data_IF_457400505793
#
_entry.id   IF_457400505793
#
_cell.length_a   1.000
_cell.length_b   1.000
_cell.length_c   1.000
_cell.angle_alpha   90.00
_cell.angle_beta   90.00
_cell.angle_gamma   90.00
#
_symmetry.space_group_name_H-M   'P 1'
#
loop_
_entity.id
_entity.type
_entity.pdbx_description
1 polymer ?
#
# COMPACT_ATOMS: atom_id res chain seq x y z
N UNK A 1 -72.19 -13.14 -5.43
CA UNK A 1 -71.46 -12.02 -6.53
C UNK A 1 -73.12 -11.03 -6.58
N UNK A 2 -72.71 -10.26 -5.81
CA UNK A 2 -73.78 -9.04 -5.77
C UNK A 2 -72.99 -8.01 -5.56
N UNK A 3 -73.09 -7.13 -6.92
CA UNK A 3 -73.24 -5.31 -7.39
C UNK A 3 -74.37 -5.14 -7.19
N UNK A 4 -73.89 -3.91 -5.71
CA UNK A 4 -75.11 -3.02 -5.86
C UNK A 4 -74.15 -1.40 -5.74
N UNK A 5 -75.07 -0.32 -6.56
CA UNK A 5 -74.89 0.60 -6.63
C UNK A 5 -74.79 1.61 -5.62
N UNK A 6 -74.14 2.85 -5.34
CA UNK A 6 -74.73 4.01 -4.77
C UNK A 6 -73.91 4.51 -4.96
N UNK A 7 -74.60 6.07 -5.72
CA UNK A 7 -73.10 7.15 -5.90
C UNK A 7 -74.11 8.38 -5.04
N UNK A 8 -73.39 9.20 -4.94
CA UNK A 8 -73.27 10.71 -4.53
C UNK A 8 -73.59 10.66 -3.12
N UNK A 9 -73.21 11.71 -2.59
CA UNK A 9 -72.82 13.27 -2.79
C UNK A 9 -72.22 14.07 -1.54
N UNK A 10 -71.23 14.87 -1.74
CA UNK A 10 -71.26 16.54 -0.89
C UNK A 10 -71.51 16.52 1.20
N UNK A 11 -70.27 16.27 1.55
CA UNK A 11 -69.86 18.09 2.18
C UNK A 11 -68.46 17.60 2.69
N UNK A 12 -67.58 18.79 1.84
CA UNK A 12 -66.54 19.98 2.79
C UNK A 12 -65.75 18.76 3.87
N UNK A 13 -64.68 18.71 3.78
CA UNK A 13 -63.46 19.43 4.88
C UNK A 13 -62.13 19.74 4.07
N UNK A 14 -61.95 21.23 3.55
CA UNK A 14 -60.71 21.44 3.16
C UNK A 14 -59.78 20.88 3.95
N UNK A 15 -58.69 19.76 4.36
CA UNK A 15 -57.83 19.47 4.28
C UNK A 15 -56.84 20.29 3.93
N UNK A 16 -56.64 21.88 4.61
CA UNK A 16 -55.02 21.79 4.16
C UNK A 16 -53.91 20.87 4.39
N UNK A 17 -53.54 19.98 3.43
CA UNK A 17 -52.56 19.39 3.33
C UNK A 17 -51.35 20.02 3.90
N UNK A 18 -51.10 19.75 5.16
CA UNK A 18 -49.41 20.00 5.55
C UNK A 18 -48.73 19.54 4.68
N UNK A 19 -47.92 20.60 3.76
CA UNK A 19 -46.94 20.67 2.54
C UNK A 19 -45.85 19.86 3.27
N UNK A 20 -45.74 18.28 3.47
CA UNK A 20 -45.14 17.36 3.46
C UNK A 20 -43.50 18.11 3.15
N UNK A 21 -42.98 18.85 3.65
CA UNK A 21 -41.60 19.78 3.20
C UNK A 21 -40.60 18.62 3.17
N UNK A 22 -40.99 16.85 2.64
CA UNK A 22 -39.89 15.67 2.63
C UNK A 22 -40.22 14.92 1.05
N UNK A 23 -40.85 16.04 0.35
CA UNK A 23 -40.60 14.73 -1.24
C UNK A 23 -39.75 16.07 -2.09
N UNK A 24 -38.61 16.15 -1.91
CA UNK A 24 -37.83 17.50 -3.06
C UNK A 24 -36.37 17.08 -2.63
N UNK A 25 -35.69 15.82 -1.90
CA UNK A 25 -34.63 15.49 -2.09
C UNK A 25 -34.68 14.20 -3.07
N UNK A 26 -34.57 14.11 -4.93
CA UNK A 26 -34.69 13.71 -5.94
C UNK A 26 -33.21 13.29 -5.67
N UNK A 27 -32.81 11.92 -5.41
CA UNK A 27 -31.73 11.32 -6.07
C UNK A 27 -31.02 11.65 -7.52
N UNK A 28 -30.61 12.80 -7.32
CA UNK A 28 -30.50 13.44 -8.93
C UNK A 28 -29.21 12.27 -8.77
N UNK A 29 -28.48 12.06 -8.70
CA UNK A 29 -27.60 11.36 -8.72
C UNK A 29 -27.41 10.09 -9.33
N UNK A 30 -28.55 9.82 -8.46
CA UNK A 30 -28.65 7.71 -9.23
C UNK A 30 -29.20 7.76 -10.55
N UNK A 31 -30.34 9.00 -11.23
CA UNK A 31 -30.70 9.19 -12.21
C UNK A 31 -29.76 9.71 -13.48
N UNK A 32 -28.29 9.91 -13.10
CA UNK A 32 -27.37 10.36 -13.80
C UNK A 32 -27.48 9.03 -15.01
N UNK A 33 -26.95 9.66 -16.16
CA UNK A 33 -26.47 8.26 -17.62
C UNK A 33 -25.45 7.66 -16.74
N UNK A 34 -25.48 6.46 -17.21
CA UNK A 34 -24.61 5.61 -16.74
C UNK A 34 -22.78 6.27 -16.91
N UNK A 35 -22.81 6.67 -17.86
CA UNK A 35 -21.00 6.80 -18.93
C UNK A 35 -20.92 8.20 -17.46
N UNK A 36 -21.95 9.00 -17.17
CA UNK A 36 -22.01 10.15 -15.84
C UNK A 36 -21.55 9.25 -14.56
N UNK A 37 -21.95 8.63 -14.00
CA UNK A 37 -21.73 7.31 -13.06
C UNK A 37 -20.57 6.70 -12.83
N UNK A 38 -20.39 5.97 -14.08
CA UNK A 38 -18.61 5.79 -14.59
C UNK A 38 -18.02 6.61 -14.37
N UNK A 39 -18.11 8.01 -14.93
CA UNK A 39 -16.79 8.99 -14.81
C UNK A 39 -16.60 9.40 -13.33
N UNK A 40 -17.77 9.42 -12.53
CA UNK A 40 -17.48 9.58 -10.93
C UNK A 40 -17.23 8.46 -9.94
N UNK A 41 -17.54 7.13 -10.52
CA UNK A 41 -16.92 6.28 -10.25
C UNK A 41 -15.36 6.37 -10.18
N UNK A 42 -14.86 6.49 -11.57
CA UNK A 42 -13.45 6.45 -11.39
C UNK A 42 -12.35 7.69 -10.47
N UNK A 43 -13.40 9.06 -10.28
CA UNK A 43 -12.82 9.79 -9.32
C UNK A 43 -13.07 9.47 -8.09
N UNK A 44 -13.07 8.54 -7.25
CA UNK A 44 -13.22 7.93 -5.93
C UNK A 44 -11.66 7.62 -5.01
N UNK A 45 -11.39 8.30 -4.52
CA UNK A 45 -10.22 8.32 -3.97
C UNK A 45 -9.93 7.15 -2.84
N UNK A 46 -10.23 6.26 -2.51
CA UNK A 46 -10.10 5.56 -1.68
C UNK A 46 -10.76 3.79 -1.55
N UNK A 47 -10.17 2.91 -1.57
CA UNK A 47 -11.44 1.66 -2.11
C UNK A 47 -12.44 1.48 -1.30
N UNK A 48 -12.47 1.92 0.27
CA UNK A 48 -13.81 2.53 0.91
C UNK A 48 -14.50 3.29 0.50
N UNK A 49 -14.40 3.81 -0.29
CA UNK A 49 -14.87 5.28 -1.06
C UNK A 49 -15.96 4.11 -1.94
N UNK A 50 -14.94 3.65 -3.30
CA UNK A 50 -15.68 2.80 -4.01
C UNK A 50 -17.09 1.58 -3.35
N UNK A 51 -16.42 1.08 -2.26
CA UNK A 51 -16.96 0.46 -1.47
C UNK A 51 -18.69 0.97 -0.92
N UNK A 52 -18.69 2.11 -0.39
CA UNK A 52 -19.46 2.64 -0.32
C UNK A 52 -20.48 3.51 -1.34
N UNK A 53 -19.78 3.65 -2.67
CA UNK A 53 -20.09 4.41 -3.57
C UNK A 53 -21.23 2.96 -4.03
N UNK A 54 -21.04 2.07 -4.05
CA UNK A 54 -21.46 0.66 -4.60
C UNK A 54 -22.61 0.81 -3.55
N UNK A 55 -22.53 0.73 -2.28
CA UNK A 55 -23.92 0.56 -0.92
C UNK A 55 -24.38 1.33 -1.48
N UNK A 56 -24.37 2.47 -1.79
CA UNK A 56 -25.59 3.66 -2.03
C UNK A 56 -26.84 3.33 -2.46
N UNK A 57 -26.34 2.91 -3.59
CA UNK A 57 -27.67 2.55 -4.59
C UNK A 57 -27.58 1.46 -5.68
N UNK A 58 -28.71 0.83 -6.26
CA UNK A 58 -28.52 -0.11 -7.31
C UNK A 58 -27.70 0.18 -8.36
N UNK A 59 -28.23 1.43 -8.91
CA UNK A 59 -27.35 2.41 -10.04
C UNK A 59 -25.75 1.91 -10.16
N UNK A 60 -25.83 2.16 -8.72
CA UNK A 60 -23.94 2.62 -8.56
C UNK A 60 -23.42 1.49 -8.30
N UNK A 61 -24.47 0.30 -7.71
CA UNK A 61 -23.88 -1.13 -7.52
C UNK A 61 -23.64 -1.24 -9.00
N UNK A 62 -24.34 -1.35 -9.66
CA UNK A 62 -24.58 -1.77 -11.11
C UNK A 62 -23.16 -1.59 -11.99
N UNK A 63 -22.50 -0.11 -11.87
CA UNK A 63 -21.83 0.90 -12.20
C UNK A 63 -20.06 -0.19 -11.46
N UNK A 64 -20.16 0.08 -9.83
CA UNK A 64 -19.02 -0.65 -9.60
C UNK A 64 -18.63 -2.45 -9.57
N UNK A 65 -19.61 -3.24 -9.68
CA UNK A 65 -19.66 -4.42 -9.83
C UNK A 65 -19.07 -4.68 -11.53
N UNK A 66 -19.36 -3.71 -12.42
CA UNK A 66 -18.83 -4.19 -13.73
C UNK A 66 -16.95 -4.25 -13.83
N UNK A 67 -15.94 -4.77 -14.33
CA UNK A 67 -15.45 -5.28 -14.30
C UNK A 67 -14.32 -4.41 -15.22
N UNK A 68 -14.89 -3.35 -16.02
CA UNK A 68 -14.64 -2.03 -17.05
C UNK A 68 -14.54 -0.92 -15.78
N UNK A 69 -15.28 -0.62 -15.08
CA UNK A 69 -15.49 0.42 -14.07
C UNK A 69 -14.08 0.10 -13.52
N UNK A 70 -14.15 -1.14 -12.49
CA UNK A 70 -12.84 -1.39 -11.36
C UNK A 70 -11.57 -1.48 -12.29
N UNK A 71 -11.40 -1.71 -13.62
CA UNK A 71 -10.23 -1.78 -14.55
C UNK A 71 -9.34 0.09 -14.39
N UNK A 72 -10.90 0.79 -15.29
CA UNK A 72 -10.60 1.95 -15.48
C UNK A 72 -10.04 3.06 -13.73
N UNK A 73 -11.37 2.50 -12.93
CA UNK A 73 -10.36 3.57 -11.67
C UNK A 73 -9.31 2.95 -11.43
N UNK A 74 -8.74 1.68 -11.20
CA UNK A 74 -7.30 1.04 -10.47
C UNK A 74 -6.38 2.25 -11.70
N UNK A 75 -6.39 2.47 -12.94
CA UNK A 75 -5.68 2.62 -13.56
C UNK A 75 -5.64 4.44 -14.04
N UNK A 76 -7.23 5.41 -13.55
CA UNK A 76 -7.15 6.55 -13.11
C UNK A 76 -6.36 6.77 -11.66
N UNK A 77 -6.06 5.77 -10.92
CA UNK A 77 -5.94 5.85 -9.35
C UNK A 77 -4.36 6.12 -9.23
N UNK A 78 -4.12 4.59 -10.07
CA UNK A 78 -2.70 4.44 -9.45
C UNK A 78 -1.89 4.61 -11.04
N UNK A 79 -2.38 5.13 -12.36
CA UNK A 79 -1.56 5.22 -13.25
C UNK A 79 -1.38 3.90 -14.62
N UNK A 80 -0.99 3.78 -15.34
CA UNK A 80 -0.64 2.76 -16.50
C UNK A 80 0.13 1.88 -15.64
N UNK A 81 1.03 2.37 -15.40
CA UNK A 81 2.66 1.66 -14.30
C UNK A 81 2.11 0.76 -13.35
N UNK A 82 1.27 0.48 -12.84
CA UNK A 82 1.05 0.55 -11.18
C UNK A 82 -0.12 -0.09 -11.00
N UNK A 83 -0.91 -0.32 -12.02
CA UNK A 83 -1.79 -0.52 -11.79
C UNK A 83 -1.86 -2.35 -12.25
N UNK A 84 -1.96 -2.76 -13.10
CA UNK A 84 -1.83 -4.54 -13.23
C UNK A 84 -1.42 -4.84 -11.28
N UNK A 85 -0.14 -3.95 -11.09
CA UNK A 85 0.86 -4.79 -9.64
C UNK A 85 -0.35 -4.73 -8.73
N UNK A 86 -0.85 -3.43 -8.10
CA UNK A 86 -2.31 -2.91 -7.63
C UNK A 86 -3.61 -3.92 -7.64
N UNK A 87 -3.79 -3.95 -8.73
CA UNK A 87 -5.07 -5.23 -9.37
C UNK A 87 -4.49 -6.41 -8.66
N UNK A 88 -3.57 -7.07 -9.26
CA UNK A 88 -2.86 -8.52 -8.42
C UNK A 88 -2.82 -8.65 -7.20
N UNK A 89 -2.16 -7.49 -6.42
CA UNK A 89 -1.72 -7.52 -5.00
C UNK A 89 -3.81 -7.55 -4.20
N UNK A 90 -4.41 -6.86 -4.59
CA UNK A 90 -6.06 -6.31 -4.15
C UNK A 90 -7.14 -6.98 -4.51
N UNK A 91 -7.20 -7.57 -5.52
CA UNK A 91 -8.43 -8.59 -6.38
C UNK A 91 -7.93 -9.29 -7.11
N UNK A 92 -7.15 -10.13 -6.64
CA UNK A 92 -6.09 -11.50 -7.60
C UNK A 92 -7.58 -12.76 -7.88
N UNK A 93 -8.28 -12.92 -7.80
CA UNK A 93 -9.80 -13.28 -7.90
C UNK A 93 -10.06 -12.88 -9.14
N UNK A 94 -10.14 -11.48 -8.99
CA UNK A 94 -11.00 -10.78 -10.23
C UNK A 94 -9.85 -10.31 -11.56
N UNK A 95 -9.05 -11.12 -11.39
CA UNK A 95 -7.70 -11.19 -12.63
C UNK A 95 -7.85 -11.77 -13.28
N UNK A 96 -8.60 -12.25 -14.33
CA UNK A 96 -9.46 -13.41 -14.82
C UNK A 96 -8.46 -12.37 -16.46
N UNK A 97 -8.68 -13.20 -17.07
CA UNK A 97 -8.11 -12.97 -18.93
C UNK A 97 -8.76 -11.84 -19.23
N UNK A 98 -10.37 -11.86 -19.26
CA UNK A 98 -10.69 -10.62 -19.91
C UNK A 98 -10.49 -9.46 -19.06
N UNK A 99 -10.79 -9.02 -17.95
CA UNK A 99 -10.28 -8.40 -16.68
C UNK A 99 -8.62 -8.08 -17.33
N UNK A 100 -7.86 -8.51 -17.07
CA UNK A 100 -6.57 -8.26 -18.07
C UNK A 100 -6.48 -7.64 -19.20
N UNK A 101 -6.92 -7.83 -20.06
CA UNK A 101 -7.70 -7.51 -21.08
C UNK A 101 -7.73 -5.91 -20.91
N UNK A 102 -9.20 -6.07 -20.06
CA UNK A 102 -9.29 -4.39 -20.40
C UNK A 102 -8.54 -3.76 -19.32
N UNK A 103 -7.91 -3.59 -18.58
CA UNK A 103 -6.47 -3.21 -18.26
C UNK A 103 -5.81 -2.63 -19.31
N UNK A 104 -5.48 -3.52 -20.03
CA UNK A 104 -4.52 -3.04 -21.25
C UNK A 104 -5.25 -2.59 -22.20
N UNK A 105 -6.32 -2.72 -22.38
CA UNK A 105 -6.94 -1.40 -23.17
C UNK A 105 -7.36 -0.40 -22.72
N UNK A 106 -7.28 0.40 -21.42
CA UNK A 106 -7.57 0.72 -20.81
C UNK A 106 -5.26 1.66 -20.32
N UNK A 107 -4.60 0.85 -20.79
CA UNK A 107 -3.72 1.50 -21.09
C UNK A 107 -2.50 0.77 -20.44
N UNK A 108 -3.06 -0.02 -19.02
CA UNK A 108 -2.13 -0.57 -18.05
C UNK A 108 -0.78 -1.13 -18.65
N UNK A 109 0.25 -0.84 -17.87
CA UNK A 109 1.37 -1.96 -18.54
C UNK A 109 1.64 -2.97 -17.76
N UNK A 110 2.61 -3.70 -18.36
CA UNK A 110 3.03 -4.94 -17.49
C UNK A 110 4.46 -5.01 -17.59
N UNK A 111 5.00 -4.52 -15.94
CA UNK A 111 6.52 -4.29 -15.43
C UNK A 111 6.77 -4.96 -15.75
N UNK A 112 8.45 -5.13 -16.41
CA UNK A 112 9.41 -6.86 -16.51
C UNK A 112 9.90 -7.19 -15.09
N UNK A 113 9.82 -6.69 -14.36
CA UNK A 113 10.19 -6.94 -12.51
C UNK A 113 9.18 -7.79 -11.98
N UNK A 114 7.29 -7.37 -12.62
CA UNK A 114 6.25 -8.06 -11.92
C UNK A 114 5.82 -9.43 -12.59
N UNK A 115 6.41 -9.76 -14.25
CA UNK A 115 6.42 -10.42 -14.60
C UNK A 115 7.19 -11.79 -14.06
N UNK A 116 8.44 -10.87 -13.62
CA UNK A 116 9.42 -11.70 -13.08
C UNK A 116 8.87 -12.65 -11.98
N UNK A 117 8.36 -12.24 -11.18
CA UNK A 117 7.88 -11.92 -10.01
C UNK A 117 7.12 -13.25 -10.21
N UNK A 118 6.07 -12.94 -11.01
CA UNK A 118 4.38 -14.15 -11.36
C UNK A 118 5.50 -15.17 -12.10
N UNK A 119 6.44 -15.30 -13.09
CA UNK A 119 7.07 -16.92 -13.03
C UNK A 119 7.94 -17.37 -12.20
N UNK A 120 8.46 -16.67 -11.04
CA UNK A 120 9.06 -17.32 -9.94
C UNK A 120 8.38 -17.66 -9.39
N UNK A 121 7.07 -17.36 -8.66
CA UNK A 121 6.07 -18.04 -7.26
C UNK A 121 4.51 -18.45 -8.31
N UNK A 122 4.50 -18.18 -9.34
CA UNK A 122 2.90 -18.50 -9.92
C UNK A 122 2.83 -20.57 -9.82
N UNK A 123 2.03 -21.13 -9.17
CA UNK A 123 2.31 -22.31 -9.25
C UNK A 123 3.10 -23.22 -8.55
N UNK A 124 4.04 -22.58 -7.86
CA UNK A 124 4.83 -22.87 -7.53
C UNK A 124 4.57 -23.37 -5.65
N UNK A 125 5.29 -24.11 -4.58
CA UNK A 125 4.73 -24.36 -3.33
C UNK A 125 5.59 -22.73 -3.32
N UNK A 126 4.33 -22.32 -2.12
CA UNK A 126 5.18 -21.22 -0.91
C UNK A 126 5.87 -22.29 0.33
N UNK A 127 6.80 -22.11 0.16
CA UNK A 127 8.16 -22.34 0.83
C UNK A 127 7.38 -22.13 2.29
N UNK A 128 7.14 -22.71 3.27
CA UNK A 128 6.88 -22.04 4.57
C UNK A 128 7.96 -22.00 5.56
N UNK A 129 9.12 -21.63 4.78
CA UNK A 129 10.62 -21.13 6.05
C UNK A 129 10.73 -21.51 7.15
N UNK A 130 9.45 -20.80 7.71
CA UNK A 130 9.26 -19.63 8.96
C UNK A 130 8.57 -20.23 9.77
N UNK A 131 8.50 -21.84 9.60
CA UNK A 131 6.93 -23.04 11.01
C UNK A 131 8.32 -23.17 11.65
N UNK A 132 9.36 -22.66 12.00
CA UNK A 132 10.72 -23.13 13.00
C UNK A 132 10.77 -21.84 13.93
N UNK A 133 10.10 -20.52 13.66
CA UNK A 133 9.51 -19.58 15.14
C UNK A 133 8.56 -20.07 15.95
N UNK A 134 8.44 -21.25 16.15
CA UNK A 134 7.74 -21.89 17.45
C UNK A 134 7.18 -20.59 18.80
N UNK A 135 6.63 -19.77 19.00
CA UNK A 135 6.82 -18.78 19.71
C UNK A 135 5.99 -17.83 19.41
N UNK A 136 4.90 -17.10 20.05
CA UNK A 136 4.78 -15.98 19.68
C UNK A 136 3.89 -14.57 18.65
N UNK A 137 2.57 -14.87 18.82
CA UNK A 137 1.64 -14.07 17.96
C UNK A 137 1.15 -14.50 16.57
N UNK A 138 0.22 -14.49 15.81
CA UNK A 138 -0.12 -14.58 14.22
C UNK A 138 0.08 -13.40 13.89
N UNK A 139 1.44 -12.96 13.44
CA UNK A 139 2.32 -11.69 13.01
C UNK A 139 1.77 -12.54 11.51
N UNK A 140 1.05 -11.32 10.47
CA UNK A 140 1.10 -11.54 9.12
C UNK A 140 2.50 -11.36 8.49
N UNK A 141 2.58 -13.01 8.22
CA UNK A 141 4.01 -13.10 6.98
C UNK A 141 3.94 -12.50 6.18
N UNK A 142 3.97 -11.00 5.96
CA UNK A 142 4.23 -10.43 4.82
C UNK A 142 5.51 -10.56 3.80
N UNK A 143 6.33 -11.33 4.05
CA UNK A 143 7.02 -11.54 2.99
C UNK A 143 6.92 -12.47 1.89
N UNK A 144 5.63 -13.46 2.67
CA UNK A 144 5.03 -14.42 0.73
C UNK A 144 4.04 -13.82 0.79
N UNK A 145 3.15 -12.69 1.43
CA UNK A 145 1.92 -12.10 0.71
C UNK A 145 1.63 -11.83 -0.74
N UNK A 146 2.67 -11.34 -1.52
CA UNK A 146 2.76 -11.23 -2.91
C UNK A 146 2.62 -12.92 -3.48
N UNK A 147 3.51 -13.78 -3.08
CA UNK A 147 3.57 -15.02 -3.64
C UNK A 147 2.08 -16.07 -3.25
N UNK A 148 1.58 -15.39 -1.96
CA UNK A 148 0.32 -15.95 -1.62
C UNK A 148 -1.14 -15.00 -2.49
N UNK A 149 -0.89 -14.23 -2.82
CA UNK A 149 -2.17 -13.50 -3.50
C UNK A 149 -1.84 -13.70 -5.18
N UNK A 150 -1.18 -13.86 -5.55
CA UNK A 150 -0.95 -14.25 -6.89
C UNK A 150 -1.20 -16.18 -7.04
N UNK A 151 -1.28 -16.70 -5.89
CA UNK A 151 -1.82 -17.79 -6.10
C UNK A 151 -3.35 -18.13 -6.32
N UNK A 152 -3.96 -17.28 -6.06
CA UNK A 152 -5.55 -16.92 -6.03
C UNK A 152 -5.62 -16.13 -7.90
N UNK A 153 -4.76 -16.25 -8.16
CA UNK A 153 -5.14 -15.69 -9.80
C UNK A 153 -5.47 -16.94 -10.32
N UNK A 154 -6.14 -16.45 -11.78
CA UNK A 154 -6.68 -17.71 -12.48
C UNK A 154 -5.64 -18.07 -13.53
N UNK A 155 -5.55 -18.73 -13.96
CA UNK A 155 -4.67 -19.24 -15.10
C UNK A 155 -4.88 -18.62 -16.19
N UNK A 156 -6.20 -18.41 -16.90
CA UNK A 156 -6.11 -17.87 -17.60
C UNK A 156 -5.98 -15.93 -17.92
N UNK A 157 -6.28 -15.54 -16.63
CA UNK A 157 -4.96 -14.48 -16.39
C UNK A 157 -3.87 -14.14 -15.83
N UNK A 158 -3.05 -15.24 -15.84
CA UNK A 158 -1.73 -16.00 -15.68
C UNK A 158 -1.17 -16.33 -17.29
N UNK A 159 -1.75 -17.13 -17.81
CA UNK A 159 -1.62 -16.74 -19.55
C UNK A 159 -1.67 -15.91 -20.06
N UNK A 160 -2.47 -14.55 -20.22
CA UNK A 160 -2.93 -13.39 -20.84
C UNK A 160 -2.00 -12.46 -20.32
N UNK A 161 -1.11 -12.52 -19.30
CA UNK A 161 -0.24 -11.94 -18.83
C UNK A 161 1.39 -12.30 -19.48
N UNK A 162 1.68 -13.63 -19.25
CA UNK A 162 3.08 -14.14 -20.02
C UNK A 162 2.66 -14.17 -21.32
N UNK A 163 1.83 -14.27 -22.14
CA UNK A 163 1.59 -14.01 -23.53
C UNK A 163 1.90 -12.51 -23.90
N UNK A 164 1.55 -11.37 -23.22
CA UNK A 164 1.76 -9.99 -23.22
C UNK A 164 3.22 -10.00 -22.96
N UNK A 165 3.70 -10.18 -21.51
CA UNK A 165 5.19 -10.31 -21.64
C UNK A 165 6.19 -10.37 -22.80
N UNK A 166 5.66 -11.66 -22.76
CA UNK A 166 6.83 -12.02 -24.48
C UNK A 166 6.48 -11.77 -25.46
N UNK A 167 5.75 -10.81 -25.68
CA UNK A 167 5.54 -10.08 -27.13
C UNK A 167 6.26 -8.36 -26.70
N UNK A 168 6.36 -8.46 -25.58
CA UNK A 168 6.92 -6.77 -24.93
C UNK A 168 8.47 -7.09 -25.03
N UNK A 169 8.71 -8.27 -24.25
CA UNK A 169 10.66 -8.43 -23.75
C UNK A 169 11.52 -9.31 -24.91
N UNK A 170 10.10 -10.61 -25.69
CA UNK A 170 10.62 -11.23 -26.62
C UNK A 170 11.79 -12.41 -25.39
N UNK A 171 12.36 -12.45 -24.54
CA UNK A 171 13.34 -13.11 -23.93
C UNK A 171 13.55 -12.58 -22.33
N UNK A 172 12.17 -13.44 -21.30
CA UNK A 172 12.55 -12.77 -19.70
C UNK A 172 13.10 -14.00 -19.25
N UNK A 173 14.35 -13.60 -18.77
CA UNK A 173 14.85 -14.55 -18.34
C UNK A 173 14.65 -14.46 -16.21
N UNK A 174 13.72 -15.16 -15.78
CA UNK A 174 13.16 -15.34 -14.79
C UNK A 174 14.88 -15.47 -13.32
N UNK A 175 15.67 -15.89 -14.09
CA UNK A 175 16.70 -15.71 -13.00
C UNK A 175 17.30 -14.25 -12.83
N UNK A 176 17.14 -13.21 -13.57
CA UNK A 176 17.96 -11.78 -13.34
C UNK A 176 16.82 -11.39 -12.28
N UNK A 177 17.51 -10.55 -11.32
CA UNK A 177 16.94 -9.90 -10.24
C UNK A 177 17.19 -8.22 -10.85
N UNK A 178 16.19 -7.81 -11.27
CA UNK A 178 15.61 -5.96 -11.53
C UNK A 178 16.21 -5.57 -10.75
N UNK A 179 15.96 -6.07 -9.11
CA UNK A 179 16.10 -4.86 -8.39
C UNK A 179 16.73 -4.79 -7.72
N UNK A 180 18.25 -5.73 -8.11
CA UNK A 180 19.41 -5.66 -7.43
C UNK A 180 20.40 -4.95 -8.66
N UNK A 181 19.90 -5.01 -10.07
CA UNK A 181 20.20 -4.42 -11.18
C UNK A 181 20.39 -2.77 -11.17
N UNK A 182 19.23 -2.66 -10.92
CA UNK A 182 18.46 -0.74 -10.53
C UNK A 182 19.33 -0.50 -9.50
N UNK A 183 19.24 -0.58 -8.43
CA UNK A 183 20.25 -0.35 -7.38
C UNK A 183 21.57 -0.16 -6.97
N UNK A 184 22.21 -1.33 -7.79
CA UNK A 184 23.47 -0.91 -8.16
C UNK A 184 23.84 -0.15 -9.12
N UNK A 185 23.21 0.20 -10.26
CA UNK A 185 23.49 0.93 -11.09
C UNK A 185 23.10 2.63 -10.27
N UNK A 186 21.95 2.81 -9.43
CA UNK A 186 21.98 3.57 -8.73
C UNK A 186 22.78 4.14 -7.72
N UNK A 187 24.04 2.94 -7.37
CA UNK A 187 24.97 3.30 -6.55
C UNK A 187 26.30 3.77 -7.05
N UNK A 188 25.98 3.27 -8.65
CA UNK A 188 27.37 4.23 -9.47
C UNK A 188 26.72 5.48 -10.04
N UNK A 189 25.66 6.20 -9.15
CA UNK A 189 25.05 7.11 -10.29
C UNK A 189 24.89 7.11 -11.31
N UNK A 190 24.12 5.88 -12.38
CA UNK A 190 23.89 5.81 -13.62
C UNK A 190 22.32 5.52 -12.92
N UNK A 191 21.64 5.74 -13.76
CA UNK A 191 19.42 5.83 -13.89
C UNK A 191 19.64 4.94 -15.06
N UNK A 192 19.39 3.96 -15.06
CA UNK A 192 18.63 3.25 -16.53
C UNK A 192 17.48 3.49 -17.19
N UNK A 193 17.69 4.36 -17.75
CA UNK A 193 16.67 5.23 -18.62
C UNK A 193 15.97 4.23 -19.34
N UNK A 194 16.09 3.08 -19.83
CA UNK A 194 16.06 1.96 -20.24
C UNK A 194 15.16 1.63 -19.50
N UNK A 195 15.39 0.87 -18.25
CA UNK A 195 14.70 -0.05 -16.90
C UNK A 195 13.53 0.61 -16.79
N UNK A 196 13.49 2.17 -16.65
CA UNK A 196 12.59 3.05 -16.16
C UNK A 196 11.37 3.44 -17.30
N UNK A 197 11.52 3.79 -18.52
CA UNK A 197 10.76 4.14 -19.45
C UNK A 197 10.16 2.99 -20.32
N UNK A 198 11.34 2.17 -20.69
CA UNK A 198 11.08 1.02 -21.57
C UNK A 198 10.63 -0.20 -20.92
N UNK A 199 11.13 -0.54 -19.51
CA UNK A 199 10.56 -1.98 -19.06
C UNK A 199 9.46 -1.57 -17.60
N UNK A 200 9.54 -0.42 -17.55
CA UNK A 200 8.21 0.27 -16.74
C UNK A 200 8.68 -0.16 -15.16
N UNK A 201 9.94 -0.27 -15.03
CA UNK A 201 10.70 -0.76 -13.60
C UNK A 201 9.99 0.14 -12.90
N UNK A 202 9.46 -0.51 -11.38
CA UNK A 202 9.49 -0.53 -9.91
C UNK A 202 9.89 -1.60 -9.03
N UNK A 203 10.65 -1.99 -8.02
CA UNK A 203 10.70 -2.53 -7.12
C UNK A 203 9.24 -3.26 -6.83
N UNK A 204 9.16 -4.39 -7.72
CA UNK A 204 7.40 -5.16 -7.41
C UNK A 204 8.74 -6.13 -6.79
N UNK A 205 7.64 -6.84 -5.74
CA UNK A 205 7.97 -7.99 -4.57
C UNK A 205 9.08 -8.03 -4.06
N UNK A 206 9.59 -6.66 -3.06
CA UNK A 206 10.79 -6.37 -2.41
C UNK A 206 10.88 -8.17 -2.28
N UNK A 207 12.39 -8.43 -2.39
CA UNK A 207 12.93 -10.10 -1.68
C UNK A 207 13.06 -10.04 0.00
N UNK A 208 12.90 -10.80 0.36
CA UNK A 208 13.68 -11.65 1.80
C UNK A 208 13.92 -10.67 2.62
N UNK A 209 15.50 -9.75 1.40
CA UNK A 209 16.15 -8.71 2.09
C UNK A 209 15.61 -7.36 2.61
N UNK A 210 15.75 -6.90 3.24
CA UNK A 210 15.81 -5.42 4.10
C UNK A 210 16.56 -4.95 2.36
N UNK A 211 15.57 -3.33 2.02
CA UNK A 211 16.27 -2.95 0.78
C UNK A 211 17.14 -2.74 1.98
N UNK A 212 18.63 -2.34 0.57
CA UNK A 212 19.95 -1.82 0.87
C UNK A 212 19.50 -0.02 1.37
N UNK A 213 20.10 0.40 2.37
CA UNK A 213 19.61 1.72 3.23
C UNK A 213 20.59 2.57 2.07
N UNK A 214 21.66 2.21 1.60
CA UNK A 214 22.08 3.51 0.84
C UNK A 214 21.98 3.70 -0.88
N UNK A 215 21.69 2.51 -1.59
CA UNK A 215 20.88 2.85 -2.84
C UNK A 215 19.52 3.71 -2.63
N UNK A 216 18.77 3.56 -1.65
CA UNK A 216 17.26 4.31 -1.12
C UNK A 216 17.74 5.46 -1.02
N UNK A 217 18.28 5.78 0.33
CA UNK A 217 18.98 6.69 0.68
C UNK A 217 19.24 8.20 -0.58
N UNK A 218 20.46 7.31 -1.57
CA UNK A 218 20.97 8.38 -2.49
C UNK A 218 19.94 8.88 -3.17
N UNK A 219 19.18 7.78 -4.12
CA UNK A 219 17.88 7.98 -5.03
C UNK A 219 17.38 9.00 -4.28
N UNK A 220 16.62 8.97 -3.32
CA UNK A 220 16.06 9.97 -2.29
C UNK A 220 17.00 11.59 -2.68
N UNK A 221 17.99 11.60 -2.38
CA UNK A 221 19.39 12.81 -1.49
C UNK A 221 19.27 13.13 -3.36
N UNK A 222 20.15 12.71 -4.43
CA UNK A 222 20.32 12.95 -5.56
C UNK A 222 19.12 12.89 -6.41
N UNK A 223 18.38 11.95 -6.49
CA UNK A 223 17.35 12.09 -7.55
C UNK A 223 16.00 12.01 -7.31
N UNK A 224 15.55 12.85 -6.52
CA UNK A 224 14.13 13.03 -5.71
C UNK A 224 12.75 12.87 -6.53
N UNK A 225 13.09 13.22 -7.98
CA UNK A 225 12.11 12.76 -8.90
C UNK A 225 11.68 11.63 -9.58
N UNK A 226 13.32 10.52 -9.34
CA UNK A 226 13.25 9.25 -9.81
C UNK A 226 12.32 8.25 -8.81
N UNK A 227 13.01 8.75 -7.17
CA UNK A 227 12.35 8.20 -6.24
C UNK A 227 10.18 8.68 -6.36
N UNK A 228 10.24 9.43 -6.69
CA UNK A 228 8.77 10.44 -6.71
C UNK A 228 7.86 9.55 -7.87
N UNK A 229 8.72 9.54 -8.75
CA UNK A 229 8.14 8.49 -9.55
C UNK A 229 7.85 6.49 -10.29
N UNK A 230 9.09 6.56 -9.42
CA UNK A 230 9.28 4.86 -9.43
C UNK A 230 8.93 4.05 -8.16
N UNK A 231 9.09 5.11 -7.31
CA UNK A 231 9.32 4.03 -5.43
C UNK A 231 8.03 4.56 -4.93
N UNK A 232 8.11 6.02 -4.48
CA UNK A 232 6.59 6.47 -3.83
C UNK A 232 5.29 5.65 -3.90
N UNK A 233 5.35 5.87 -5.53
CA UNK A 233 3.71 5.15 -5.48
C UNK A 233 3.70 3.66 -5.29
N UNK A 234 4.73 3.05 -5.15
CA UNK A 234 4.74 1.79 -4.59
C UNK A 234 3.95 1.53 -3.08
N UNK A 235 4.57 2.35 -2.38
CA UNK A 235 4.67 2.55 -1.01
C UNK A 235 3.28 3.10 -0.43
N UNK A 236 2.40 3.52 -1.01
CA UNK A 236 0.99 3.93 -1.21
C UNK A 236 -0.11 2.96 -1.09
N UNK A 237 0.33 1.32 -1.36
CA UNK A 237 -0.44 0.59 -1.76
C UNK A 237 0.16 -1.25 -0.82
N UNK A 238 1.24 -0.87 -0.94
CA UNK A 238 2.49 -2.36 -0.60
C UNK A 238 2.45 -2.29 0.25
N UNK A 239 1.98 -3.11 1.27
CA UNK A 239 2.33 -3.27 2.94
C UNK A 239 4.30 -3.51 2.88
N UNK A 240 4.28 -4.89 1.97
CA UNK A 240 5.52 -5.21 2.04
C UNK A 240 6.71 -4.52 1.31
N UNK A 241 5.97 -3.84 0.95
CA UNK A 241 7.33 -2.25 1.00
C UNK A 241 7.37 -1.25 1.65
N UNK A 242 6.43 -1.42 2.06
CA UNK A 242 6.26 -0.10 3.69
C UNK A 242 6.91 -0.79 4.77
N UNK A 243 7.01 -2.19 4.72
CA UNK A 243 7.55 -3.21 5.78
C UNK A 243 9.10 -2.59 5.54
N UNK A 244 9.53 -2.96 4.47
CA UNK A 244 10.91 -2.34 3.95
C UNK A 244 11.36 -1.47 4.40
N UNK A 245 10.51 -0.10 3.81
CA UNK A 245 10.90 0.82 4.05
C UNK A 245 11.12 1.62 5.35
N UNK A 246 10.00 0.74 6.20
CA UNK A 246 10.30 0.67 8.27
C UNK A 246 11.55 -0.14 8.62
N UNK A 247 11.92 -1.11 8.16
CA UNK A 247 13.08 -1.98 8.21
C UNK A 247 14.24 -0.91 7.93
N UNK A 248 14.69 -0.61 6.52
CA UNK A 248 15.38 0.05 6.51
C UNK A 248 15.61 1.54 7.20
N UNK A 249 14.68 2.12 7.92
CA UNK A 249 14.29 3.44 7.77
C UNK A 249 15.17 3.18 9.64
N UNK A 250 14.96 1.85 10.11
CA UNK A 250 15.08 1.69 11.62
C UNK A 250 16.65 1.44 11.68
N UNK A 251 17.13 0.43 10.87
CA UNK A 251 18.35 0.32 10.81
C UNK A 251 19.60 1.77 10.55
N UNK A 252 19.39 2.59 9.14
CA UNK A 252 19.96 3.70 9.63
C UNK A 252 19.86 4.48 10.60
N UNK A 253 18.52 4.18 11.38
CA UNK A 253 18.65 5.60 12.79
C UNK A 253 19.21 4.33 13.60
N UNK A 254 19.48 3.33 13.82
CA UNK A 254 19.90 2.13 14.28
C UNK A 254 21.77 2.42 14.79
N UNK A 255 21.95 1.91 13.29
CA UNK A 255 23.64 2.82 13.28
C UNK A 255 23.70 3.39 13.61
N UNK A 256 23.32 4.90 13.46
CA UNK A 256 23.68 6.19 14.09
C UNK A 256 23.35 6.49 15.61
N UNK A 257 22.24 5.66 16.01
CA UNK A 257 22.26 5.42 17.56
C UNK A 257 23.94 5.13 18.60
N UNK A 258 24.30 3.71 17.94
CA UNK A 258 25.68 3.38 18.29
C UNK A 258 26.58 4.47 18.07
N UNK A 259 26.21 5.29 17.37
CA UNK A 259 27.87 6.71 16.81
C UNK A 259 27.98 7.28 18.61
N UNK A 260 29.07 7.58 19.02
CA UNK A 260 29.80 8.14 20.01
C UNK A 260 30.09 9.54 19.57
N UNK A 261 30.72 9.79 18.22
CA UNK A 261 30.32 11.15 17.16
C UNK A 261 29.44 11.99 17.16
N UNK A 262 30.07 13.46 16.68
CA UNK A 262 28.95 13.96 16.33
C UNK A 262 28.53 13.96 14.96
N UNK A 263 27.28 13.99 14.34
CA UNK A 263 26.75 13.83 13.26
C UNK A 263 27.55 14.80 12.31
N UNK A 264 28.48 14.16 11.57
CA UNK A 264 28.84 14.76 10.10
C UNK A 264 27.68 15.77 9.41
N UNK A 265 27.69 16.45 8.45
CA UNK A 265 27.02 17.17 7.40
C UNK A 265 26.45 16.27 6.55
N UNK A 266 27.01 15.43 5.82
CA UNK A 266 26.60 14.14 5.42
C UNK A 266 25.75 13.33 6.49
N UNK A 267 26.03 13.07 6.93
CA UNK A 267 25.01 12.15 8.11
C UNK A 267 23.92 13.02 8.21
N UNK A 268 23.49 13.82 8.76
CA UNK A 268 22.50 15.05 9.07
C UNK A 268 21.86 14.35 7.63
N UNK A 269 22.26 14.73 6.25
CA UNK A 269 21.36 15.16 4.76
C UNK A 269 20.96 13.43 5.01
N UNK A 270 21.66 12.69 5.67
CA UNK A 270 21.43 11.07 5.59
C UNK A 270 19.97 10.57 6.24
N UNK A 271 20.12 11.22 7.44
CA UNK A 271 18.63 11.44 8.76
C UNK A 271 17.78 12.19 8.00
N UNK A 272 17.91 12.91 7.21
CA UNK A 272 16.73 14.10 7.11
C UNK A 272 16.48 13.32 5.50
N UNK A 273 17.38 12.63 4.87
CA UNK A 273 16.77 11.76 3.74
C UNK A 273 15.58 10.71 4.04
N UNK A 274 16.16 9.94 5.74
CA UNK A 274 15.21 8.96 6.08
C UNK A 274 13.80 9.78 6.04
N UNK A 275 13.47 11.09 6.84
CA UNK A 275 12.57 11.29 7.25
C UNK A 275 11.66 12.01 5.77
N UNK A 276 12.18 12.12 4.52
CA UNK A 276 11.59 12.45 3.78
C UNK A 276 10.84 11.56 2.76
N UNK A 277 11.76 9.79 3.13
CA UNK A 277 10.91 8.47 2.98
C UNK A 277 9.44 8.80 3.29
N UNK A 278 8.70 9.22 4.04
CA UNK A 278 7.58 9.12 5.10
C UNK A 278 6.56 10.66 4.66
N UNK A 279 7.24 11.48 3.95
CA UNK A 279 6.65 12.97 3.15
C UNK A 279 5.99 12.44 1.77
N UNK A 280 5.57 11.53 2.13
CA UNK A 280 4.21 11.82 0.33
C UNK A 280 3.47 13.10 0.23
N UNK A 281 3.73 13.89 -0.85
CA UNK A 281 3.11 14.79 -1.61
C UNK A 281 1.90 14.44 -1.79
N UNK A 282 1.70 13.16 -2.02
CA UNK A 282 0.17 12.60 -1.83
C UNK A 282 -0.76 13.02 -0.84
N UNK A 283 -1.11 13.68 -0.76
CA UNK A 283 -2.51 14.18 0.76
C UNK A 283 -3.05 13.13 0.58
N UNK A 284 -3.45 11.77 -0.43
CA UNK A 284 -4.55 10.81 -0.70
C UNK A 284 -3.54 9.89 0.21
N UNK A 285 -4.13 9.24 1.41
CA UNK A 285 -4.37 8.82 2.33
C UNK A 285 -3.58 7.57 1.81
N UNK A 286 -3.18 6.69 2.47
CA UNK A 286 -2.31 5.44 2.26
C UNK A 286 -3.34 4.24 1.66
N UNK A 287 -3.07 3.63 0.56
CA UNK A 287 -4.19 3.14 0.53
C UNK A 287 -3.72 1.44 0.23
N UNK A 288 -3.60 1.39 1.82
CA UNK A 288 -2.89 0.10 2.15
C UNK A 288 -3.46 -1.49 1.81
N UNK A 289 -3.08 -2.25 0.71
CA UNK A 289 -3.80 -3.39 0.65
C UNK A 289 -3.22 -4.59 1.70
N UNK A 290 -4.68 -4.70 2.09
CA UNK A 290 -3.98 -5.85 3.33
C UNK A 290 -4.75 -5.30 4.72
N UNK A 291 -4.93 -6.06 5.97
CA UNK A 291 -5.73 -6.03 7.04
C UNK A 291 -4.60 -5.32 7.99
N UNK A 292 -3.36 -4.44 7.57
CA UNK A 292 -2.92 -3.31 8.95
C UNK A 292 -3.10 -2.01 8.26
N UNK A 293 -2.92 -1.41 8.93
CA UNK A 293 -2.91 0.08 9.14
C UNK A 293 -1.14 0.31 9.01
N UNK A 294 -0.75 1.58 8.78
CA UNK A 294 0.50 2.28 8.51
C UNK A 294 0.97 2.55 10.10
N UNK A 295 0.31 2.51 10.98
CA UNK A 295 0.46 2.75 12.70
C UNK A 295 1.12 1.09 13.29
N UNK A 296 -0.30 0.49 12.79
CA UNK A 296 0.37 -1.02 13.03
C UNK A 296 1.51 -1.90 12.29
N UNK A 297 1.50 -1.64 11.06
CA UNK A 297 2.65 -2.19 10.64
C UNK A 297 4.19 -1.39 11.22
N UNK A 298 4.40 0.12 11.61
CA UNK A 298 5.25 0.46 12.49
C UNK A 298 5.18 -0.36 13.68
N UNK A 299 4.52 -0.52 14.55
CA UNK A 299 4.57 -1.02 15.95
C UNK A 299 4.70 -2.70 15.56
N UNK A 300 4.83 -3.47 14.88
CA UNK A 300 5.40 -4.71 13.97
C UNK A 300 6.77 -4.69 13.65
N UNK A 301 6.96 -3.70 12.90
CA UNK A 301 8.57 -3.94 12.54
C UNK A 301 9.27 -3.40 13.46
N UNK A 302 8.86 -2.50 14.21
CA UNK A 302 9.10 -1.90 15.24
C UNK A 302 9.81 -3.10 16.61
N UNK A 303 8.66 -3.51 16.71
CA UNK A 303 8.78 -4.63 17.75
C UNK A 303 9.67 -5.89 17.50
N UNK A 304 9.60 -6.09 16.00
CA UNK A 304 10.76 -7.54 15.14
C UNK A 304 11.29 -7.05 15.16
N UNK A 305 12.24 -5.41 14.56
CA UNK A 305 13.23 -5.24 14.70
C UNK A 305 14.41 -5.66 15.96
N UNK A 306 13.88 -5.32 17.04
CA UNK A 306 15.08 -6.03 18.02
C UNK A 306 15.27 -7.07 18.10
N UNK A 307 14.31 -7.95 18.12
CA UNK A 307 14.60 -9.65 18.12
C UNK A 307 15.80 -10.15 17.34
N UNK A 308 16.00 -9.28 16.44
CA UNK A 308 17.61 -9.92 15.30
C UNK A 308 18.49 -9.60 16.61
N UNK A 309 18.54 -9.13 17.84
CA UNK A 309 19.85 -8.72 18.20
C UNK A 309 19.65 -9.59 19.56
N UNK A 310 20.51 -9.99 20.65
CA UNK A 310 20.59 -10.47 22.12
C UNK A 310 19.83 -9.64 22.59
N UNK A 311 19.32 -9.78 23.84
CA UNK A 311 18.72 -8.87 25.05
C UNK A 311 19.79 -8.75 25.16
N UNK A 312 19.93 -6.92 25.17
CA UNK A 312 21.14 -6.32 26.23
C UNK A 312 21.81 -6.02 25.44
N UNK A 313 21.62 -5.92 23.75
CA UNK A 313 22.36 -5.52 23.07
C UNK A 313 22.55 -4.19 22.99
N UNK A 314 20.98 -3.21 22.84
CA UNK A 314 20.52 -2.24 22.55
C UNK A 314 20.70 -1.58 24.04
N UNK A 315 21.38 -1.38 24.34
CA UNK A 315 21.52 -0.43 25.68
C UNK A 315 20.49 0.80 25.84
N UNK A 316 19.96 0.68 27.13
CA UNK A 316 19.00 1.78 27.66
C UNK A 316 19.17 3.51 26.80
N UNK A 317 20.82 3.71 27.23
CA UNK A 317 21.27 5.05 26.23
C UNK A 317 21.25 5.33 24.93
N UNK A 318 21.65 3.80 24.18
CA UNK A 318 21.26 3.78 22.48
C UNK A 318 20.15 3.52 22.20
N UNK A 319 19.29 3.22 23.10
CA UNK A 319 17.29 3.18 22.97
C UNK A 319 16.72 4.37 22.91
N UNK A 320 17.12 5.23 23.85
CA UNK A 320 16.84 6.73 24.09
C UNK A 320 17.42 7.42 22.88
N UNK A 321 18.51 7.46 22.40
CA UNK A 321 18.78 8.14 21.28
C UNK A 321 18.14 7.72 19.83
N UNK A 322 18.41 6.30 19.99
CA UNK A 322 17.07 5.71 18.40
C UNK A 322 15.97 6.58 18.82
N UNK A 323 15.01 6.49 19.59
CA UNK A 323 13.88 6.80 19.89
C UNK A 323 13.90 8.42 19.49
N UNK A 324 15.16 9.62 20.27
CA UNK A 324 15.08 11.13 20.22
C UNK A 324 15.25 11.03 18.30
N UNK A 325 16.37 10.20 17.84
CA UNK A 325 16.61 10.31 16.39
C UNK A 325 15.02 10.14 15.66
N UNK A 326 14.23 9.43 16.03
CA UNK A 326 12.97 8.43 15.42
C UNK A 326 11.98 9.52 15.58
N UNK A 327 11.91 10.56 16.43
CA UNK A 327 11.26 11.41 16.61
C UNK A 327 11.25 12.97 15.92
N UNK A 328 12.79 13.38 16.19
CA UNK A 328 13.35 14.42 15.13
C UNK A 328 13.09 14.35 13.43
N UNK A 329 13.64 12.97 13.22
CA UNK A 329 13.42 12.94 11.75
C UNK A 329 12.08 11.97 11.12
N UNK A 330 11.79 11.01 11.38
CA UNK A 330 10.22 10.63 10.93
C UNK A 330 9.49 10.89 11.56
N UNK A 331 8.75 11.73 10.49
CA UNK A 331 8.00 12.56 11.19
C UNK A 331 6.39 11.61 10.14
N UNK A 332 5.58 10.75 10.01
CA UNK A 332 5.13 10.12 9.39
C UNK A 332 3.33 10.89 9.18
N UNK A 333 3.01 11.15 8.23
CA UNK A 333 1.67 12.02 7.83
C UNK A 333 0.42 11.05 8.61
N UNK A 334 0.47 10.27 8.69
CA UNK A 334 -0.67 9.13 8.97
C UNK A 334 -0.98 8.59 10.42
N UNK A 335 0.26 9.05 11.56
CA UNK A 335 0.02 8.69 12.84
C UNK A 335 0.71 9.30 13.51
N UNK A 336 0.63 9.80 14.71
CA UNK A 336 1.63 10.53 15.54
C UNK A 336 3.09 8.93 16.24
N UNK A 337 4.01 9.74 16.45
CA UNK A 337 5.10 7.93 16.70
C UNK A 337 4.77 8.09 18.15
N UNK A 338 4.32 8.83 18.68
CA UNK A 338 4.07 8.81 20.66
C UNK A 338 3.28 7.84 20.79
N UNK A 339 2.23 8.05 20.05
CA UNK A 339 0.82 7.45 20.03
C UNK A 339 0.74 5.66 19.88
N UNK A 340 1.69 5.39 18.69
CA UNK A 340 2.55 4.19 18.27
C UNK A 340 3.51 3.36 19.10
N UNK A 341 4.23 4.36 19.75
CA UNK A 341 5.43 3.91 20.87
C UNK A 341 4.14 3.62 22.39
N UNK A 342 3.12 4.37 22.53
CA UNK A 342 2.48 4.00 23.83
C UNK A 342 1.49 2.56 23.23
N UNK A 343 1.06 2.48 22.10
CA UNK A 343 0.22 1.52 21.82
C UNK A 343 1.36 -0.02 22.33
N UNK A 344 2.64 -0.18 21.74
CA UNK A 344 3.92 -1.29 21.58
C UNK A 344 3.86 -0.83 23.27
N UNK A 345 4.36 -0.33 24.21
CA UNK A 345 3.74 -0.69 25.25
C UNK A 345 2.71 -1.15 25.99
N UNK A 346 1.41 -0.34 25.80
CA UNK A 346 0.61 -1.00 26.69
C UNK A 346 0.02 -1.99 25.80
N UNK A 347 0.14 -3.09 24.46
CA UNK A 347 -0.09 -4.19 23.97
C UNK A 347 1.15 -5.08 24.23
N UNK A 348 2.24 -5.14 25.15
CA UNK A 348 3.59 -5.60 25.45
C UNK A 348 3.90 -6.27 24.23
N UNK A 349 3.87 -5.43 23.02
CA UNK A 349 4.40 -5.88 21.51
C UNK A 349 5.92 -6.51 21.04
N UNK A 350 6.65 -5.95 22.13
CA UNK A 350 7.79 -6.12 21.71
C UNK A 350 8.89 -7.17 23.03
N UNK A 351 10.06 -7.45 23.14
CA UNK A 351 10.64 -7.50 24.12
C UNK A 351 10.94 -7.02 25.15
N UNK A 352 10.75 -7.34 26.53
CA UNK A 352 10.64 -6.68 28.12
C UNK A 352 11.27 -5.46 27.97
N UNK A 353 12.47 -5.52 27.61
CA UNK A 353 13.68 -4.86 27.32
C UNK A 353 13.62 -3.37 26.82
N UNK A 354 12.99 -3.73 25.36
CA UNK A 354 12.49 -2.78 24.54
C UNK A 354 11.30 -2.20 25.29
N UNK A 355 10.11 -2.67 25.85
CA UNK A 355 8.93 -2.00 26.49
C UNK A 355 9.44 -1.67 27.63
N UNK A 356 10.17 -1.86 28.44
CA UNK A 356 10.90 -1.14 29.25
C UNK A 356 11.58 0.23 28.98
N UNK A 357 12.22 0.37 27.87
CA UNK A 357 12.97 1.53 27.55
C UNK A 357 12.48 2.59 27.16
N UNK A 358 10.91 2.23 26.45
CA UNK A 358 10.03 2.79 25.72
C UNK A 358 9.31 3.79 26.66
N UNK A 359 8.54 2.79 27.05
CA UNK A 359 7.82 2.98 28.71
C UNK A 359 8.66 4.68 29.49
N UNK A 360 9.84 4.52 30.06
CA UNK A 360 10.55 5.41 30.52
C UNK A 360 10.77 6.16 29.49
N UNK A 361 11.40 6.39 28.14
CA UNK A 361 11.20 7.08 27.13
C UNK A 361 9.95 8.26 27.42
N UNK A 362 9.15 7.61 27.22
CA UNK A 362 7.61 8.14 26.62
C UNK A 362 7.22 9.09 28.36
N UNK A 363 8.01 8.42 29.38
CA UNK A 363 7.25 9.23 30.48
C UNK A 363 8.34 10.54 31.13
N UNK A 364 9.23 10.28 30.70
CA UNK A 364 10.78 11.12 31.09
C UNK A 364 10.91 12.45 29.74
N UNK A 365 9.89 12.17 28.40
CA UNK A 365 10.09 12.95 27.42
C UNK A 365 8.95 12.83 26.49
N UNK A 366 7.84 13.42 27.31
CA UNK A 366 6.44 13.87 26.56
C UNK A 366 5.99 15.05 27.29
N UNK A 367 6.77 16.07 27.97
CA UNK A 367 6.82 17.18 28.28
C UNK A 367 7.02 18.54 26.96
#
# INVERSE_FOLDING_TARGET
MTLAFAPKSLFKKIHFKKVKKTAMMHNFISNLPKELLLCIYQQLDTLECTQAFALTCRAFYQVAIQPRSKAAWIVTRFGPRFALYYALLSIPQHCHGQFIHTLFHLGAHLPHCLLQGLLQHYGKPIEQQDQQRRGSHMLLDTHTYFSRTIQQLSFDGFATLVQKGHLLYKDIHPQQDDLSVFLSQVDHDHIPSTMIHEQWFFPAIFKKTTLPSRPLLKLVQQKPDVYQYVLAPVFEFDPLARTCLWETSLNVLFEEAFRSSEPTQERIAQLEAVGQLFVSKSKLLPMLVGPLNDQQLFCQVFSNFFTKYPVGYCQEKTMIKLLKLLKTYIQPQQFKMDMALEHIVQANMARSDTVESVDQFLKNHTH
#
